data_IF_067043538922
#
_entry.id   IF_067043538922
#
_cell.length_a   1.000
_cell.length_b   1.000
_cell.length_c   1.000
_cell.angle_alpha   90.00
_cell.angle_beta   90.00
_cell.angle_gamma   90.00
#
_symmetry.space_group_name_H-M   'P 1'
#
loop_
_entity.id
_entity.type
_entity.pdbx_description
1 polymer ?
#
# COMPACT_ATOMS: atom_id res chain seq x y z
N UNK A 1 16.15 30.32 -10.90
CA UNK A 1 16.98 28.83 -10.77
C UNK A 1 17.91 28.78 -11.72
N UNK A 2 18.60 28.43 -12.08
CA UNK A 2 19.60 28.22 -13.19
C UNK A 2 19.56 26.58 -13.85
N UNK A 3 19.78 26.80 -15.16
CA UNK A 3 19.71 25.52 -16.10
C UNK A 3 20.44 24.45 -15.09
N UNK A 4 21.67 24.64 -14.78
CA UNK A 4 22.82 23.36 -13.80
C UNK A 4 21.72 22.65 -12.66
N UNK A 5 20.91 23.76 -12.29
CA UNK A 5 20.23 23.37 -10.81
C UNK A 5 18.87 22.75 -11.09
N UNK A 6 18.64 23.05 -12.70
CA UNK A 6 16.69 22.42 -12.35
C UNK A 6 17.36 21.09 -12.92
N UNK A 7 18.88 20.77 -13.57
CA UNK A 7 19.24 19.23 -13.97
C UNK A 7 19.52 18.58 -12.69
N UNK A 8 20.38 19.19 -11.60
CA UNK A 8 20.75 18.84 -10.50
C UNK A 8 19.01 18.23 -9.72
N UNK A 9 18.36 18.91 -9.70
CA UNK A 9 16.91 19.12 -8.86
C UNK A 9 16.38 17.77 -9.73
N UNK A 10 15.71 17.21 -10.71
CA UNK A 10 15.11 17.01 -11.89
C UNK A 10 16.56 15.06 -11.62
N UNK A 11 17.42 15.15 -11.86
CA UNK A 11 18.30 14.16 -11.67
C UNK A 11 18.03 13.38 -10.18
N UNK A 12 18.07 14.26 -9.04
CA UNK A 12 17.56 13.99 -7.51
C UNK A 12 16.19 13.31 -7.21
N UNK A 13 15.37 14.24 -8.25
CA UNK A 13 13.97 13.61 -7.67
C UNK A 13 13.67 12.31 -8.65
N UNK A 14 14.49 11.84 -9.90
CA UNK A 14 14.44 10.42 -10.62
C UNK A 14 15.10 9.60 -9.56
N UNK A 15 16.31 10.11 -9.06
CA UNK A 15 16.89 9.14 -8.08
C UNK A 15 15.72 8.75 -6.58
N UNK A 16 15.13 9.32 -6.46
CA UNK A 16 14.46 9.61 -5.13
C UNK A 16 13.05 8.54 -5.42
N UNK A 17 12.54 8.97 -6.63
CA UNK A 17 11.21 8.35 -7.21
C UNK A 17 11.83 7.43 -8.18
N UNK A 18 12.31 6.13 -7.95
CA UNK A 18 12.93 4.91 -8.71
C UNK A 18 11.56 4.39 -9.18
N UNK A 19 10.25 4.06 -8.63
CA UNK A 19 9.24 3.25 -9.14
C UNK A 19 8.60 4.46 -10.51
N UNK A 20 8.62 5.86 -10.02
CA UNK A 20 7.86 6.29 -11.49
C UNK A 20 8.76 6.70 -12.28
N UNK A 21 10.36 6.57 -12.00
CA UNK A 21 11.60 6.45 -12.93
C UNK A 21 11.28 5.38 -14.15
N UNK A 22 10.92 3.98 -13.63
CA UNK A 22 11.29 2.79 -14.24
C UNK A 22 9.77 2.97 -14.78
N UNK A 23 8.42 3.10 -14.44
CA UNK A 23 7.40 3.21 -14.98
C UNK A 23 7.53 4.27 -15.95
N UNK A 24 8.47 5.35 -16.19
CA UNK A 24 8.12 6.39 -17.03
C UNK A 24 8.58 5.85 -18.19
N UNK A 25 10.37 5.55 -17.66
CA UNK A 25 10.82 4.92 -19.13
C UNK A 25 10.32 3.68 -20.05
N UNK A 26 9.87 2.43 -19.18
CA UNK A 26 8.82 1.77 -19.24
C UNK A 26 7.64 2.30 -20.77
N UNK A 27 6.81 3.51 -20.27
CA UNK A 27 5.62 4.04 -20.94
C UNK A 27 6.19 4.77 -22.02
N UNK A 28 7.71 5.33 -22.21
CA UNK A 28 8.25 5.53 -23.10
C UNK A 28 8.47 4.45 -24.29
N UNK A 29 9.39 4.05 -23.72
CA UNK A 29 10.16 2.78 -24.72
C UNK A 29 8.90 1.78 -25.11
N UNK A 30 8.03 1.78 -24.59
CA UNK A 30 6.42 0.82 -25.27
C UNK A 30 5.51 2.07 -26.21
N UNK A 31 5.70 2.91 -25.95
CA UNK A 31 5.16 4.08 -26.90
C UNK A 31 6.01 4.33 -27.91
N UNK A 32 6.86 3.95 -28.05
CA UNK A 32 7.90 3.95 -29.33
C UNK A 32 7.53 2.74 -30.59
N UNK A 33 6.70 1.64 -29.90
CA UNK A 33 6.50 0.50 -30.70
C UNK A 33 5.04 0.51 -30.70
N UNK A 34 4.19 1.06 -30.30
CA UNK A 34 2.61 1.51 -29.96
C UNK A 34 2.36 2.69 -29.24
N UNK A 35 1.28 3.08 -30.45
CA UNK A 35 1.00 4.53 -29.90
C UNK A 35 -0.25 4.34 -28.28
N UNK A 36 -0.23 5.22 -27.73
CA UNK A 36 -0.90 5.42 -26.59
C UNK A 36 -2.25 5.45 -26.83
N UNK A 37 -3.02 5.39 -26.54
CA UNK A 37 -4.55 5.99 -26.23
C UNK A 37 -5.14 6.36 -24.30
N UNK A 38 -5.72 7.43 -25.14
CA UNK A 38 -5.93 7.62 -23.39
C UNK A 38 -7.20 6.56 -22.78
N UNK A 39 -7.74 5.79 -23.43
CA UNK A 39 -8.76 4.78 -22.77
C UNK A 39 -8.10 4.10 -21.86
N UNK A 40 -6.39 3.74 -22.52
CA UNK A 40 -5.78 2.67 -21.28
C UNK A 40 -6.10 3.40 -19.55
N UNK A 41 -5.95 4.48 -19.50
CA UNK A 41 -6.24 5.81 -18.26
C UNK A 41 -7.38 5.34 -17.44
N UNK A 42 -7.64 4.50 -16.17
CA UNK A 42 -8.56 4.70 -15.09
C UNK A 42 -8.56 6.09 -14.67
N UNK A 43 -9.07 6.69 -15.29
CA UNK A 43 -9.56 8.43 -14.08
C UNK A 43 -10.40 8.08 -13.19
N UNK A 44 -10.78 7.23 -13.01
CA UNK A 44 -12.08 6.87 -11.40
C UNK A 44 -10.83 6.08 -10.44
N UNK A 45 -9.92 5.34 -10.73
CA UNK A 45 -8.79 5.24 -9.87
C UNK A 45 -8.10 6.43 -9.48
N UNK A 46 -7.37 6.83 -10.38
CA UNK A 46 -6.77 8.58 -10.10
C UNK A 46 -7.53 8.96 -9.13
N UNK A 47 -8.69 9.53 -9.67
CA UNK A 47 -9.73 10.37 -8.62
C UNK A 47 -9.98 9.94 -7.80
N UNK A 48 -10.39 8.91 -7.23
CA UNK A 48 -10.20 7.93 -5.76
C UNK A 48 -9.30 8.26 -5.19
N UNK A 49 -8.24 7.86 -5.57
CA UNK A 49 -6.90 7.59 -5.10
C UNK A 49 -6.48 9.33 -4.43
N UNK A 50 -6.46 10.15 -5.54
CA UNK A 50 -6.33 11.46 -5.14
C UNK A 50 -7.10 12.16 -3.83
N UNK A 51 -8.07 11.86 -3.68
CA UNK A 51 -9.20 11.85 -2.70
C UNK A 51 -9.49 11.00 -1.44
N UNK A 52 -8.54 10.03 -1.67
CA UNK A 52 -7.79 9.52 -0.62
C UNK A 52 -6.84 9.94 0.09
N UNK A 53 -5.76 10.30 -0.74
CA UNK A 53 -4.50 11.03 -0.23
C UNK A 53 -4.62 12.31 0.07
N UNK A 54 -5.82 13.21 0.10
CA UNK A 54 -6.25 14.90 0.43
C UNK A 54 -6.59 14.35 2.08
N UNK A 55 -7.71 13.49 2.03
CA UNK A 55 -8.08 13.18 3.58
C UNK A 55 -6.95 12.91 4.13
N UNK A 56 -6.06 11.17 4.13
CA UNK A 56 -5.33 11.01 4.66
C UNK A 56 -4.14 12.11 5.11
N UNK A 57 -4.02 12.84 4.12
CA UNK A 57 -2.86 13.77 4.29
C UNK A 57 -3.50 15.03 6.01
N UNK A 58 -4.36 15.45 5.55
CA UNK A 58 -5.61 15.75 6.54
C UNK A 58 -5.83 14.85 7.50
N UNK A 59 -5.67 13.86 8.10
CA UNK A 59 -5.53 12.99 9.14
C UNK A 59 -4.25 12.84 10.15
N UNK A 60 -2.99 13.04 9.21
CA UNK A 60 -1.83 13.08 9.77
C UNK A 60 -1.48 14.40 10.29
N UNK A 61 -2.08 14.83 9.71
CA UNK A 61 -1.91 16.70 9.93
C UNK A 61 -2.32 17.10 11.56
N UNK A 62 -3.42 16.80 11.53
CA UNK A 62 -4.30 16.65 12.47
C UNK A 62 -3.74 15.42 13.92
N UNK A 63 -3.44 14.86 13.68
CA UNK A 63 -2.52 13.71 14.28
C UNK A 63 -3.69 12.60 14.68
N UNK A 64 -4.86 12.40 13.94
CA UNK A 64 -5.44 11.59 14.22
C UNK A 64 -5.46 10.01 14.90
N UNK A 65 -4.65 9.41 14.49
CA UNK A 65 -4.16 8.33 14.42
C UNK A 65 -3.00 8.01 15.40
N UNK A 66 -2.09 9.29 15.27
CA UNK A 66 -0.53 8.98 16.48
C UNK A 66 -1.38 9.46 17.74
N UNK A 67 -3.01 10.31 17.70
CA UNK A 67 -3.48 10.01 19.06
C UNK A 67 -3.83 9.35 19.86
N UNK A 68 -4.52 8.28 18.79
CA UNK A 68 -4.85 7.08 19.19
C UNK A 68 -4.43 5.71 19.29
N UNK A 69 -2.96 5.73 18.67
CA UNK A 69 -2.07 5.20 19.14
C UNK A 69 -1.17 5.59 20.44
N UNK A 70 -0.97 6.88 20.78
CA UNK A 70 -0.25 7.33 22.15
C UNK A 70 -1.12 7.13 23.54
N UNK A 71 -2.47 6.95 22.67
CA UNK A 71 -3.35 6.65 24.68
C UNK A 71 -3.59 5.11 24.51
N UNK A 72 -3.35 4.30 23.34
CA UNK A 72 -3.29 3.01 23.99
C UNK A 72 -2.23 2.61 24.32
N UNK A 73 -0.69 3.21 23.73
CA UNK A 73 0.83 2.58 24.14
C UNK A 73 1.13 3.38 25.30
N UNK A 74 0.23 4.53 25.92
CA UNK A 74 1.01 5.01 27.76
C UNK A 74 0.48 3.64 28.74
N UNK A 75 -0.68 3.36 28.69
CA UNK A 75 -1.04 1.85 29.20
C UNK A 75 -0.66 0.71 29.09
N UNK A 76 0.77 0.58 28.91
CA UNK A 76 1.41 -0.62 28.71
C UNK A 76 2.49 -0.32 28.50
N UNK A 77 3.83 -0.87 29.15
CA UNK A 77 5.04 -1.37 29.61
C UNK A 77 5.72 -2.72 28.42
N UNK A 78 4.62 -3.78 28.20
CA UNK A 78 5.44 -4.65 28.01
C UNK A 78 6.01 -4.55 26.43
N UNK A 79 7.15 -5.04 25.84
CA UNK A 79 7.46 -4.85 24.80
C UNK A 79 6.81 -5.55 23.63
N UNK A 80 6.59 -6.95 23.92
CA UNK A 80 5.85 -7.52 23.27
C UNK A 80 4.27 -7.54 23.43
N UNK A 81 3.71 -6.59 24.15
CA UNK A 81 2.19 -5.90 23.91
C UNK A 81 2.26 -4.47 23.26
N UNK A 82 3.14 -4.27 23.42
CA UNK A 82 3.38 -2.49 22.61
C UNK A 82 3.73 -3.42 21.00
N UNK A 83 4.67 -4.07 20.84
CA UNK A 83 4.40 -4.87 19.47
C UNK A 83 3.43 -4.96 19.18
N UNK A 84 2.40 -6.30 19.38
CA UNK A 84 1.31 -6.29 19.53
C UNK A 84 0.22 -5.18 18.73
N UNK A 85 0.34 -4.28 19.70
CA UNK A 85 -0.42 -2.91 19.88
C UNK A 85 -0.17 -2.05 18.19
N UNK A 86 1.34 -2.12 17.97
CA UNK A 86 1.93 -1.40 16.89
C UNK A 86 1.23 -1.97 15.72
N UNK A 87 1.72 -3.50 15.53
CA UNK A 87 1.41 -4.59 14.48
C UNK A 87 -0.22 -4.23 14.37
N UNK A 88 -0.89 -4.13 15.27
CA UNK A 88 -2.42 -4.46 15.07
C UNK A 88 -2.81 -2.95 14.71
N UNK A 89 -2.12 -1.70 14.83
CA UNK A 89 -2.95 -0.48 14.24
C UNK A 89 -2.51 -0.13 13.02
N UNK A 90 -1.29 -1.08 12.61
CA UNK A 90 -1.03 -1.12 11.36
C UNK A 90 -1.83 -1.51 10.35
N UNK A 91 -2.38 -2.95 11.09
CA UNK A 91 -3.32 -4.16 10.29
C UNK A 91 -4.10 -3.63 10.21
N UNK A 92 -5.15 -2.91 11.32
CA UNK A 92 -6.15 -2.16 10.95
C UNK A 92 -6.39 -0.87 10.48
N UNK A 93 -5.57 -0.24 10.33
CA UNK A 93 -5.61 1.13 9.82
C UNK A 93 -5.74 1.30 8.69
N UNK A 94 -4.34 0.08 8.01
CA UNK A 94 -4.08 -0.07 6.73
C UNK A 94 -5.51 -0.73 6.02
N UNK A 95 -6.55 -1.32 6.40
CA UNK A 95 -7.75 -1.40 5.84
C UNK A 95 -8.60 0.21 5.32
N UNK A 96 -8.21 0.99 5.85
CA UNK A 96 -9.40 2.72 5.57
C UNK A 96 -8.14 3.47 5.10
N UNK A 97 -6.86 3.65 5.51
CA UNK A 97 -6.23 4.49 4.67
C UNK A 97 -4.75 4.38 3.98
N UNK A 98 -4.66 3.22 3.80
CA UNK A 98 -3.96 2.64 2.84
C UNK A 98 -2.94 2.39 3.60
N UNK A 99 -2.06 1.30 2.78
CA UNK A 99 -0.58 0.72 3.68
C UNK A 99 0.57 1.67 3.69
N UNK A 100 0.94 2.70 2.63
CA UNK A 100 1.52 3.30 2.33
C UNK A 100 1.61 4.43 3.70
N UNK A 101 0.45 5.00 4.49
CA UNK A 101 0.38 5.76 5.47
C UNK A 101 0.38 5.29 6.91
N UNK A 102 -0.23 4.35 6.93
CA UNK A 102 -0.22 3.61 8.00
C UNK A 102 1.44 3.06 8.24
N UNK A 103 2.29 3.18 7.38
CA UNK A 103 3.74 3.09 7.89
C UNK A 103 4.01 4.35 8.01
N UNK A 104 3.97 5.23 7.42
CA UNK A 104 4.30 6.85 7.82
C UNK A 104 4.13 7.00 8.85
N UNK A 105 2.87 6.71 9.27
CA UNK A 105 2.48 7.42 11.14
C UNK A 105 3.12 6.44 12.06
N UNK A 106 3.01 5.17 11.58
CA UNK A 106 3.39 3.96 12.80
C UNK A 106 4.95 3.75 12.81
N UNK A 107 5.66 3.34 11.94
CA UNK A 107 7.14 3.58 12.40
C UNK A 107 7.60 4.04 12.44
N UNK A 108 7.52 5.51 12.38
CA UNK A 108 8.55 6.74 13.33
C UNK A 108 7.62 6.79 14.82
N UNK A 109 6.67 6.11 15.15
CA UNK A 109 6.27 6.15 16.46
C UNK A 109 7.25 5.10 16.82
N UNK A 110 7.32 3.91 16.42
CA UNK A 110 8.04 2.57 16.54
C UNK A 110 9.18 2.79 16.70
N UNK A 111 9.82 3.78 16.06
CA UNK A 111 11.57 4.26 16.23
C UNK A 111 11.56 5.37 17.54
N UNK A 112 10.33 6.30 17.68
CA UNK A 112 10.31 7.17 19.19
C UNK A 112 10.44 6.34 20.05
N UNK A 113 9.53 5.56 20.18
CA UNK A 113 9.44 4.47 21.40
C UNK A 113 10.46 3.57 21.66
N UNK A 114 11.47 2.78 20.74
CA UNK A 114 12.48 1.98 20.53
C UNK A 114 13.45 3.30 20.90
N UNK A 115 13.71 4.29 20.58
CA UNK A 115 14.89 5.45 21.09
C UNK A 115 14.31 5.51 22.83
N UNK A 116 13.64 5.55 23.02
CA UNK A 116 13.05 6.40 24.68
C UNK A 116 13.46 4.82 25.55
N UNK A 117 12.75 4.16 24.93
CA UNK A 117 12.88 2.76 25.64
C UNK A 117 14.36 1.77 25.30
N UNK A 118 15.29 2.09 24.63
CA UNK A 118 16.35 1.48 24.02
C UNK A 118 16.26 -0.26 23.50
N UNK A 119 15.09 0.07 22.69
CA UNK A 119 15.03 -1.37 22.12
C UNK A 119 15.25 -1.34 20.46
N UNK A 120 15.40 -2.60 20.12
CA UNK A 120 16.23 -2.40 18.43
C UNK A 120 14.61 -2.79 18.18
N UNK A 121 14.41 -1.87 17.11
CA UNK A 121 12.65 -1.66 16.59
C UNK A 121 12.68 -2.54 15.18
N UNK A 122 13.69 -3.60 14.87
CA UNK A 122 13.64 -4.10 13.43
C UNK A 122 12.55 -5.25 13.24
N UNK A 123 12.30 -5.67 14.53
CA UNK A 123 11.56 -6.81 14.58
C UNK A 123 10.68 -6.59 14.23
N UNK A 124 9.70 -5.32 15.10
CA UNK A 124 8.41 -4.70 14.85
C UNK A 124 8.27 -4.57 13.65
N UNK A 125 9.34 -3.32 13.08
CA UNK A 125 8.80 -2.60 11.69
C UNK A 125 8.66 -4.02 10.50
N UNK A 126 9.55 -4.58 10.95
CA UNK A 126 9.03 -6.12 9.80
C UNK A 126 7.73 -6.36 9.65
N UNK A 127 6.90 -6.74 11.07
CA UNK A 127 5.77 -7.05 11.22
C UNK A 127 4.43 -5.90 11.02
N UNK A 128 4.64 -4.64 11.09
CA UNK A 128 3.98 -3.76 11.05
C UNK A 128 4.55 -3.80 9.18
N UNK A 129 5.44 -3.77 8.42
CA UNK A 129 5.22 -4.37 6.87
C UNK A 129 4.35 -5.46 6.81
N UNK A 130 4.74 -6.38 6.71
CA UNK A 130 3.85 -7.55 6.75
C UNK A 130 2.04 -7.53 7.70
N UNK A 131 1.85 -6.71 8.74
CA UNK A 131 0.72 -5.93 8.69
C UNK A 131 0.08 -5.45 7.48
N UNK A 132 0.51 -4.47 7.46
CA UNK A 132 -0.02 -3.27 6.35
C UNK A 132 -0.36 -4.07 4.92
N UNK A 133 0.88 -5.15 4.52
CA UNK A 133 0.55 -5.78 3.40
C UNK A 133 -0.70 -6.99 3.91
N UNK A 134 -0.91 -7.32 4.81
CA UNK A 134 -1.94 -8.17 4.91
C UNK A 134 -2.85 -7.53 5.20
N UNK A 135 -3.41 -6.50 5.92
CA UNK A 135 -4.57 -5.88 6.72
C UNK A 135 -4.87 -4.67 5.55
N UNK A 136 -4.41 -4.52 4.45
CA UNK A 136 -4.75 -3.45 3.89
C UNK A 136 -5.77 -4.12 2.51
N UNK A 137 -5.21 -5.71 2.26
CA UNK A 137 -5.67 -6.59 1.54
C UNK A 137 -7.36 -7.06 1.88
N UNK A 138 -8.13 -6.26 2.77
CA UNK A 138 -9.09 -6.68 3.19
C UNK A 138 -10.28 -5.80 2.61
N UNK A 139 -10.07 -4.87 1.86
CA UNK A 139 -10.88 -3.50 1.79
C UNK A 139 -10.20 -3.01 -0.54
N UNK A 140 -11.10 -2.34 -0.92
CA UNK A 140 -10.33 -1.94 -1.87
C UNK A 140 -9.65 -0.53 -1.63
N UNK A 141 -10.07 0.12 -1.35
CA UNK A 141 -9.16 1.34 -0.58
C UNK A 141 -7.74 1.28 0.36
N UNK A 142 -7.58 -0.25 0.64
CA UNK A 142 -5.97 -0.41 2.00
C UNK A 142 -4.96 -0.74 0.88
N UNK A 143 -4.92 -0.72 -0.56
CA UNK A 143 -4.01 -0.51 -1.10
C UNK A 143 -4.49 -0.46 -2.53
N UNK A 144 -3.69 0.05 -3.29
CA UNK A 144 -3.58 0.66 -4.64
C UNK A 144 -4.03 0.04 -5.65
N UNK A 145 -3.47 -1.44 -5.59
CA UNK A 145 -3.94 -2.28 -6.75
C UNK A 145 -5.35 -3.07 -6.45
N UNK A 146 -5.79 -3.20 -5.03
CA UNK A 146 -6.70 -3.57 -4.41
C UNK A 146 -7.92 -2.54 -5.46
N UNK A 147 -7.99 -1.57 -4.82
CA UNK A 147 -8.65 -0.49 -5.29
C UNK A 147 -8.71 -0.44 -7.35
N UNK A 148 -7.67 -0.78 -7.90
CA UNK A 148 -7.81 -0.84 -9.53
C UNK A 148 -8.23 -2.38 -9.71
N UNK A 149 -7.93 -2.93 -9.04
CA UNK A 149 -9.05 -4.59 -9.53
C UNK A 149 -10.54 -4.50 -9.04
N UNK A 150 -10.97 -3.81 -8.22
CA UNK A 150 -12.03 -3.68 -8.00
C UNK A 150 -12.95 -2.79 -8.77
N UNK A 151 -12.24 -1.36 -9.09
CA UNK A 151 -13.13 -0.82 -10.25
C UNK A 151 -12.72 -1.35 -11.66
N UNK A 152 -11.75 -1.68 -11.90
CA UNK A 152 -11.38 -2.23 -13.34
C UNK A 152 -12.22 -3.67 -13.35
N UNK A 153 -12.50 -4.90 -12.60
CA UNK A 153 -13.68 -5.79 -12.95
C UNK A 153 -14.96 -5.36 -12.67
N UNK A 154 -15.18 -4.27 -12.13
CA UNK A 154 -16.61 -3.83 -11.40
C UNK A 154 -17.12 -4.97 -10.43
N UNK A 155 -16.41 -5.11 -9.24
CA UNK A 155 -16.52 -6.35 -8.29
C UNK A 155 -17.54 -5.76 -7.25
N UNK A 156 -18.24 -6.77 -7.40
CA UNK A 156 -19.18 -6.70 -5.72
C UNK A 156 -18.43 -5.61 -4.44
N UNK A 157 -19.04 -5.53 -3.86
CA UNK A 157 -18.28 -5.33 -2.42
C UNK A 157 -18.22 -6.71 -1.63
N UNK A 158 -19.34 -6.97 -1.43
CA UNK A 158 -19.54 -8.79 -0.64
C UNK A 158 -18.35 -9.43 -1.04
N UNK A 159 -18.24 -9.70 -2.71
CA UNK A 159 -17.43 -11.08 -3.58
C UNK A 159 -16.16 -10.52 -3.10
N UNK A 160 -15.44 -8.97 -3.32
CA UNK A 160 -14.63 -8.69 -2.81
C UNK A 160 -14.10 -9.42 -1.44
N UNK A 161 -15.20 -8.64 -0.23
CA UNK A 161 -14.86 -9.19 0.81
C UNK A 161 -14.74 -10.56 1.14
N UNK A 162 -15.55 -11.62 0.36
CA UNK A 162 -15.42 -12.97 0.58
C UNK A 162 -14.29 -13.71 0.03
N UNK A 163 -13.53 -12.54 -1.30
CA UNK A 163 -12.11 -13.73 -1.33
C UNK A 163 -10.80 -13.24 -0.80
N UNK A 164 -11.23 -11.89 0.31
CA UNK A 164 -10.03 -11.76 1.22
C UNK A 164 -10.30 -12.09 2.51
N UNK A 165 -10.90 -12.17 2.63
CA UNK A 165 -11.56 -12.28 4.19
C UNK A 165 -10.77 -13.69 5.01
N UNK A 166 -10.75 -14.32 4.25
CA UNK A 166 -9.74 -15.96 4.72
C UNK A 166 -8.45 -15.39 4.86
N UNK A 167 -7.79 -14.83 3.78
CA UNK A 167 -6.56 -14.32 3.77
C UNK A 167 -6.17 -13.29 4.88
N UNK A 168 -7.10 -12.50 4.93
CA UNK A 168 -6.80 -11.41 6.25
C UNK A 168 -6.88 -12.17 7.76
N UNK A 169 -7.80 -13.22 8.01
CA UNK A 169 -7.77 -14.00 9.26
C UNK A 169 -6.56 -14.80 9.72
N UNK A 170 -6.13 -15.55 8.59
CA UNK A 170 -4.99 -16.39 8.12
C UNK A 170 -3.83 -15.62 8.54
N UNK A 171 -3.91 -14.51 8.32
CA UNK A 171 -2.73 -13.37 8.42
C UNK A 171 -3.02 -12.78 9.69
N UNK A 172 -3.94 -12.41 10.18
CA UNK A 172 -3.63 -11.88 12.06
C UNK A 172 -3.48 -13.13 12.47
N UNK A 173 -3.46 -14.23 12.45
CA UNK A 173 -3.09 -15.41 13.18
C UNK A 173 -1.75 -15.16 13.06
N UNK A 174 -1.33 -15.12 11.81
CA UNK A 174 0.11 -15.52 11.64
C UNK A 174 0.92 -14.37 11.73
N UNK A 175 0.65 -13.27 12.03
CA UNK A 175 1.22 -12.01 12.41
C UNK A 175 1.18 -12.05 14.09
N UNK A 176 0.40 -12.69 15.02
CA UNK A 176 0.68 -13.15 16.14
C UNK A 176 1.07 -13.81 16.39
N UNK A 177 1.16 -15.37 15.80
CA UNK A 177 2.39 -16.20 16.02
C UNK A 177 3.82 -15.22 15.96
N UNK A 178 4.28 -15.04 15.02
CA UNK A 178 5.12 -13.82 14.93
C UNK A 178 5.66 -13.34 16.08
N UNK A 179 4.66 -12.39 16.38
CA UNK A 179 4.76 -11.63 17.73
C UNK A 179 4.69 -12.21 18.78
N UNK A 180 4.99 -13.49 19.09
CA UNK A 180 5.03 -14.43 20.23
C UNK A 180 6.55 -14.63 20.43
N UNK A 181 7.18 -14.62 19.13
CA UNK A 181 8.45 -14.36 19.43
C UNK A 181 9.22 -13.13 19.48
N UNK A 182 9.07 -12.11 19.88
CA UNK A 182 9.19 -10.98 20.40
C UNK A 182 9.66 -10.94 22.24
N UNK A 183 10.73 -10.72 22.51
CA UNK A 183 10.73 -10.70 23.32
C UNK A 183 9.49 -9.97 24.82
N UNK A 184 9.63 -10.89 26.30
CA UNK A 184 8.68 -10.34 27.03
C UNK A 184 9.07 -9.53 28.43
N UNK A 185 9.80 -8.22 27.87
CA UNK A 185 10.20 -7.71 28.84
C UNK A 185 9.69 -6.07 28.63
N UNK A 186 9.52 -5.78 30.16
CA UNK A 186 9.16 -4.52 30.73
C UNK A 186 10.21 -3.62 29.95
N UNK A 187 9.13 -2.46 29.26
CA UNK A 187 9.58 -1.40 29.28
C UNK A 187 9.86 0.07 30.05
N UNK A 188 10.78 0.96 30.07
CA UNK A 188 10.52 2.01 30.66
C UNK A 188 10.72 3.32 29.94
N UNK A 189 9.53 3.90 29.46
CA UNK A 189 9.40 4.95 28.51
C UNK A 189 8.44 5.55 29.07
N UNK A 190 8.51 7.08 28.74
CA UNK A 190 6.76 8.08 28.56
C UNK A 190 6.80 8.34 27.47
N UNK A 191 5.25 8.92 27.09
CA UNK A 191 5.11 9.30 25.88
C UNK A 191 3.99 10.34 26.00
N UNK A 192 4.71 12.18 25.41
CA UNK A 192 3.95 12.82 25.54
C UNK A 192 2.32 12.79 24.93
N UNK A 193 1.24 12.66 25.67
CA UNK A 193 -0.20 13.41 25.18
C UNK A 193 -0.11 13.87 23.76
N UNK A 194 -0.69 13.24 22.57
CA UNK A 194 -1.05 13.85 21.45
C UNK A 194 -2.51 14.73 21.87
N UNK A 195 -2.34 16.29 21.56
CA UNK A 195 -3.43 16.56 21.23
C UNK A 195 -4.05 16.84 19.58
N UNK A 196 -5.52 16.76 19.37
CA UNK A 196 -5.58 16.93 18.19
C UNK A 196 -5.67 18.88 17.98
N UNK A 197 -5.19 19.09 16.98
CA UNK A 197 -4.82 20.45 16.61
C UNK A 197 -6.08 21.23 16.13
N UNK A 198 -7.04 20.79 15.35
CA UNK A 198 -8.59 21.54 15.30
C UNK A 198 -9.26 19.87 14.87
N UNK A 199 -10.65 20.10 16.44
CA UNK A 199 -11.39 19.06 16.34
C UNK A 199 -12.74 18.90 15.36
N UNK A 200 -12.65 20.39 14.97
CA UNK A 200 -13.62 21.09 13.60
C UNK A 200 -13.21 20.47 12.11
N UNK A 201 -12.04 20.83 11.77
CA UNK A 201 -11.54 20.02 10.73
C UNK A 201 -11.20 18.59 10.88
N UNK A 202 -10.87 17.47 12.00
CA UNK A 202 -11.24 16.33 12.07
C UNK A 202 -12.19 15.77 11.84
N UNK A 203 -13.69 16.28 12.20
CA UNK A 203 -14.86 16.04 12.56
C UNK A 203 -15.37 16.09 10.47
N UNK A 204 -14.74 17.24 9.91
CA UNK A 204 -15.14 17.24 8.40
C UNK A 204 -14.86 16.83 7.71
N UNK A 205 -13.48 16.25 7.90
CA UNK A 205 -11.85 15.49 7.23
C UNK A 205 -12.85 13.68 7.39
N UNK A 206 -13.09 13.13 8.83
CA UNK A 206 -14.01 12.27 8.97
C UNK A 206 -15.60 12.00 7.71
N UNK A 207 -15.94 13.02 8.09
CA UNK A 207 -17.44 12.95 7.48
C UNK A 207 -16.81 12.51 5.90
N UNK A 208 -16.14 13.61 4.77
CA UNK A 208 -15.74 13.26 3.83
C UNK A 208 -15.21 12.49 3.34
N UNK A 209 -14.25 11.42 4.79
CA UNK A 209 -13.54 9.95 4.21
C UNK A 209 -14.96 9.25 4.19
N UNK A 210 -15.75 9.04 4.81
CA UNK A 210 -17.01 8.25 4.69
C UNK A 210 -17.66 8.51 3.22
N UNK A 211 -17.34 9.45 3.31
CA UNK A 211 -18.27 10.54 1.82
C UNK A 211 -17.45 9.38 0.47
N UNK A 212 -15.77 9.41 0.57
CA UNK A 212 -15.52 9.38 -0.60
C UNK A 212 -15.27 7.87 -0.42
N UNK A 213 -15.80 6.86 0.49
CA UNK A 213 -15.76 5.33 0.40
C UNK A 213 -17.09 5.01 -0.07
N UNK A 214 -17.91 5.73 0.41
CA UNK A 214 -19.13 5.74 -0.41
C UNK A 214 -19.23 5.54 -1.83
N UNK A 215 -18.17 6.84 -2.41
CA UNK A 215 -17.91 6.33 -3.93
C UNK A 215 -16.76 5.00 -3.92
N UNK A 216 -15.84 4.92 -3.23
CA UNK A 216 -15.07 3.81 -3.53
C UNK A 216 -16.27 2.19 -4.07
N UNK A 217 -17.08 2.50 -2.77
CA UNK A 217 -18.25 1.11 -3.36
C UNK A 217 -19.13 1.80 -4.45
N UNK A 218 -19.21 2.89 -5.61
CA UNK A 218 -20.05 2.78 -6.68
C UNK A 218 -21.16 3.30 -5.90
N UNK A 219 -21.67 3.94 -4.48
CA UNK A 219 -22.54 4.54 -3.92
C UNK A 219 -22.91 6.10 -4.46
N UNK A 220 -21.76 6.42 -4.47
CA UNK A 220 -21.48 8.11 -5.07
C UNK A 220 -20.43 7.84 -6.29
N UNK A 221 -21.22 8.21 -7.43
CA UNK A 221 -20.26 8.94 -8.06
C UNK A 221 -18.93 9.57 -8.12
N UNK A 222 -17.67 9.26 -8.62
CA UNK A 222 -16.44 9.25 -8.08
C UNK A 222 -15.89 11.27 -8.62
N UNK A 223 -17.01 11.73 -9.56
CA UNK A 223 -16.60 12.88 -9.91
C UNK A 223 -17.64 13.78 -9.19
N UNK A 224 -18.23 13.50 -8.86
CA UNK A 224 -19.52 14.15 -7.53
C UNK A 224 -18.24 14.12 -6.15
N UNK A 225 -17.69 13.02 -5.62
CA UNK A 225 -16.93 12.92 -4.45
C UNK A 225 -15.52 13.71 -4.41
N UNK A 226 -15.25 13.96 -5.83
CA UNK A 226 -14.02 14.70 -6.28
C UNK A 226 -14.23 16.22 -6.25
N UNK A 227 -15.33 16.31 -6.86
CA UNK A 227 -15.34 18.62 -6.53
C UNK A 227 -15.55 18.33 -4.83
N UNK A 228 -16.85 17.64 -4.56
CA UNK A 228 -16.56 18.38 -2.92
C UNK A 228 -15.25 17.94 -2.21
N UNK A 229 -14.27 16.93 -2.34
CA UNK A 229 -12.75 17.06 -2.16
C UNK A 229 -12.26 17.89 -2.16
N UNK A 230 -12.37 19.04 -3.50
CA UNK A 230 -11.97 20.23 -4.11
C UNK A 230 -12.35 20.95 -2.89
N UNK A 231 -13.45 21.23 -3.27
CA UNK A 231 -14.21 22.27 -2.54
C UNK A 231 -14.03 22.19 -1.05
N UNK A 232 -14.29 21.51 -0.43
CA UNK A 232 -13.88 21.33 1.07
C UNK A 232 -12.13 21.98 1.74
N UNK A 233 -11.44 21.10 0.88
CA UNK A 233 -9.82 21.11 1.25
C UNK A 233 -9.34 22.49 1.04
N UNK A 234 -9.88 23.14 -0.64
CA UNK A 234 -9.56 24.45 -1.10
C UNK A 234 -9.92 25.42 0.32
N UNK A 235 -11.36 24.82 0.97
CA UNK A 235 -11.82 26.35 1.80
C UNK A 235 -10.79 26.26 2.79
N UNK A 236 -10.77 24.62 3.67
CA UNK A 236 -10.59 24.65 5.07
C UNK A 236 -8.88 24.36 5.25
N UNK A 237 -7.97 23.90 4.15
CA UNK A 237 -6.69 23.79 4.00
C UNK A 237 -6.12 23.95 2.67
N UNK A 238 -5.63 24.48 1.66
CA UNK A 238 -5.69 24.85 0.31
C UNK A 238 -3.75 23.60 0.62
N UNK A 239 -3.11 23.95 1.47
CA UNK A 239 -1.89 23.36 1.27
C UNK A 239 -1.56 21.95 1.27
N UNK A 240 -2.92 20.83 2.10
CA UNK A 240 -3.06 19.62 1.79
C UNK A 240 -2.32 19.67 -0.15
N UNK A 241 -2.96 20.35 -1.15
CA UNK A 241 -3.05 20.11 -2.36
C UNK A 241 -1.44 19.97 -2.81
N UNK A 242 -0.42 20.39 -1.70
CA UNK A 242 1.24 20.69 -2.09
C UNK A 242 1.62 19.33 -1.60
N UNK A 243 0.79 18.72 -0.93
CA UNK A 243 2.03 17.53 -0.15
C UNK A 243 0.90 16.13 -0.69
N UNK A 244 0.47 16.06 -1.46
CA UNK A 244 -0.29 14.84 -2.39
C UNK A 244 0.75 14.53 -2.88
N UNK A 245 1.02 13.28 -3.26
CA UNK A 245 2.04 12.37 -4.26
C UNK A 245 1.47 12.42 -5.84
N UNK A 246 2.07 13.19 -6.38
CA UNK A 246 1.69 12.74 -7.51
C UNK A 246 2.75 12.36 -8.11
N UNK A 247 3.89 12.11 -7.54
CA UNK A 247 4.53 11.29 -8.44
C UNK A 247 3.72 9.32 -8.42
N UNK A 248 3.35 9.14 -7.11
CA UNK A 248 2.21 8.13 -7.29
C UNK A 248 1.43 8.12 -8.40
N UNK A 249 0.54 9.04 -8.45
CA UNK A 249 -0.44 9.23 -9.32
C UNK A 249 0.16 9.31 -11.03
N UNK A 250 1.40 9.55 -11.33
CA UNK A 250 1.99 9.49 -12.24
C UNK A 250 2.50 8.26 -12.87
N UNK A 251 2.90 7.81 -11.66
CA UNK A 251 3.60 5.77 -11.43
C UNK A 251 2.09 5.28 -12.15
N UNK A 252 1.10 5.09 -12.09
CA UNK A 252 -0.22 4.56 -12.19
C UNK A 252 -0.56 5.15 -13.51
N UNK A 253 -0.58 6.98 -14.10
CA UNK A 253 -1.08 6.67 -15.47
C UNK A 253 0.59 6.37 -16.36
N UNK A 254 2.04 6.04 -16.01
CA UNK A 254 2.77 5.66 -16.81
C UNK A 254 2.30 3.86 -16.61
N UNK A 255 1.87 3.77 -15.73
CA UNK A 255 1.92 1.72 -15.82
C UNK A 255 0.98 1.82 -16.75
N UNK A 256 -0.76 2.54 -17.01
CA UNK A 256 -1.49 2.17 -17.66
C UNK A 256 -1.30 2.31 -19.13
N UNK A 257 -0.33 3.13 -19.33
CA UNK A 257 0.32 3.43 -20.81
C UNK A 257 0.91 2.24 -21.38
N UNK A 258 1.87 2.05 -20.43
CA UNK A 258 2.34 0.96 -20.52
C UNK A 258 1.82 -0.53 -20.79
N UNK A 259 1.01 -0.44 -19.95
CA UNK A 259 0.67 -2.08 -20.12
C UNK A 259 -0.63 -1.64 -21.01
N UNK A 260 -1.19 -1.17 -21.52
CA UNK A 260 -1.74 -1.10 -22.43
C UNK A 260 -1.20 -0.74 -23.53
N UNK A 261 -0.25 -0.09 -23.60
CA UNK A 261 0.84 -0.63 -25.37
C UNK A 261 0.93 -1.84 -25.30
N UNK A 262 1.42 -2.70 -24.10
CA UNK A 262 2.14 -4.11 -23.88
C UNK A 262 1.01 -4.81 -24.56
N UNK A 263 -0.40 -4.54 -24.28
CA UNK A 263 -1.44 -5.27 -24.39
C UNK A 263 -1.99 -5.82 -26.01
N UNK A 264 -1.17 -4.48 -26.64
CA UNK A 264 -1.77 -4.64 -28.02
C UNK A 264 -0.54 -5.31 -28.96
N UNK A 265 0.54 -5.89 -28.37
CA UNK A 265 1.84 -6.51 -29.01
C UNK A 265 1.21 -7.42 -29.07
N UNK A 266 0.96 -7.97 -30.52
CA UNK A 266 0.59 -9.76 -30.74
C UNK A 266 1.70 -10.44 -29.89
N UNK A 267 2.89 -10.80 -29.94
CA UNK A 267 3.50 -11.82 -28.65
C UNK A 267 3.63 -11.48 -27.85
N UNK A 268 3.46 -10.48 -26.81
CA UNK A 268 2.95 -10.40 -25.48
C UNK A 268 1.65 -11.09 -25.53
N UNK A 269 0.31 -10.74 -25.82
CA UNK A 269 -0.54 -11.22 -26.24
C UNK A 269 -0.95 -12.51 -26.19
N UNK A 270 -0.32 -13.15 -27.06
CA UNK A 270 0.09 -14.46 -27.21
C UNK A 270 0.55 -15.75 -25.94
N UNK A 271 1.88 -14.72 -25.81
CA UNK A 271 2.18 -15.30 -24.28
C UNK A 271 1.48 -15.10 -23.15
N UNK A 272 0.96 -14.51 -23.03
CA UNK A 272 0.00 -14.10 -21.80
C UNK A 272 -1.14 -14.81 -21.75
N UNK A 273 -1.45 -14.87 -23.10
CA UNK A 273 -2.54 -16.21 -23.36
C UNK A 273 -2.33 -17.42 -22.95
N UNK A 274 -1.41 -17.88 -23.11
CA UNK A 274 -0.46 -19.26 -23.14
C UNK A 274 -0.16 -19.89 -21.80
N UNK A 275 0.37 -18.33 -20.73
CA UNK A 275 0.74 -18.18 -19.82
C UNK A 275 -0.56 -18.40 -18.49
N UNK A 276 -1.81 -17.25 -18.98
CA UNK A 276 -2.94 -17.69 -17.75
C UNK A 276 -3.96 -18.63 -18.29
N UNK A 277 -3.59 -19.72 -18.31
CA UNK A 277 -4.71 -20.91 -19.09
C UNK A 277 -5.81 -21.03 -18.11
N UNK A 278 -5.34 -20.96 -16.85
CA UNK A 278 -6.18 -21.93 -15.49
C UNK A 278 -6.10 -20.94 -14.50
N UNK A 279 -6.97 -20.95 -13.11
CA UNK A 279 -6.78 -20.15 -12.18
C UNK A 279 -5.89 -20.49 -11.09
N UNK A 280 -4.92 -21.05 -11.60
CA UNK A 280 -3.91 -22.39 -11.06
C UNK A 280 -2.35 -21.48 -11.47
N UNK A 281 -2.51 -21.05 -13.00
CA UNK A 281 -1.15 -20.21 -13.45
C UNK A 281 -1.32 -18.67 -13.21
N UNK A 282 -2.59 -18.48 -13.04
CA UNK A 282 -3.02 -17.23 -12.89
C UNK A 282 -2.63 -16.18 -11.44
N UNK A 283 -2.96 -17.59 -10.54
CA UNK A 283 -2.54 -17.10 -8.89
C UNK A 283 -0.92 -17.29 -9.05
N UNK A 284 0.09 -18.32 -9.50
CA UNK A 284 1.46 -18.33 -9.24
C UNK A 284 2.15 -17.39 -10.08
N UNK A 285 1.29 -16.61 -11.46
CA UNK A 285 1.77 -15.52 -12.09
C UNK A 285 1.85 -14.44 -11.34
N UNK A 286 0.41 -14.30 -10.92
CA UNK A 286 0.20 -13.15 -9.88
C UNK A 286 1.44 -13.14 -8.97
N UNK A 287 1.63 -14.06 -7.71
CA UNK A 287 2.74 -14.04 -7.26
C UNK A 287 4.36 -13.98 -8.05
N UNK A 288 4.75 -14.36 -8.74
CA UNK A 288 6.22 -15.02 -9.57
C UNK A 288 6.22 -13.05 -9.54
N UNK A 289 5.27 -12.37 -10.72
CA UNK A 289 5.42 -10.85 -11.21
C UNK A 289 5.44 -10.23 -10.02
N UNK A 290 4.46 -10.51 -9.26
CA UNK A 290 4.71 -9.22 -8.05
C UNK A 290 6.02 -9.25 -7.30
N UNK A 291 6.96 -10.23 -7.36
CA UNK A 291 8.43 -10.02 -6.62
C UNK A 291 9.26 -9.64 -7.66
N UNK A 292 9.33 -9.09 -9.09
CA UNK A 292 10.25 -8.93 -9.92
C UNK A 292 9.53 -7.60 -9.95
N UNK A 293 8.01 -6.81 -10.31
CA UNK A 293 7.47 -5.68 -10.82
C UNK A 293 6.44 -4.84 -9.99
N UNK A 294 6.73 -5.52 -8.73
CA UNK A 294 5.71 -5.13 -7.66
C UNK A 294 4.04 -5.57 -7.83
N UNK A 295 3.50 -5.70 -7.16
CA UNK A 295 2.06 -6.13 -6.47
C UNK A 295 1.29 -4.33 -7.79
N UNK A 296 1.12 -3.85 -7.52
CA UNK A 296 0.31 -3.14 -8.25
C UNK A 296 0.87 -3.07 -9.71
N UNK A 297 1.58 -2.76 -10.34
CA UNK A 297 1.66 -2.68 -12.02
C UNK A 297 1.71 -4.88 -12.64
N UNK A 298 1.91 -5.56 -11.45
CA UNK A 298 1.31 -7.14 -11.80
C UNK A 298 0.01 -6.98 -11.69
N UNK A 299 -0.29 -6.23 -10.88
CA UNK A 299 -2.26 -6.32 -10.93
C UNK A 299 -2.79 -5.92 -12.59
N UNK A 300 -1.84 -4.25 -12.68
CA UNK A 300 -2.37 -3.65 -13.83
C UNK A 300 -2.21 -4.51 -14.95
N UNK A 301 -1.57 -5.38 -15.23
CA UNK A 301 -0.40 -6.23 -16.80
C UNK A 301 -1.41 -7.69 -16.51
N UNK A 302 -1.84 -8.20 -15.46
CA UNK A 302 -2.61 -9.21 -15.65
C UNK A 302 -4.10 -9.23 -16.05
N UNK A 303 -4.43 -7.91 -15.40
CA UNK A 303 -5.85 -7.69 -15.41
C UNK A 303 -6.45 -7.55 -17.22
N UNK A 304 -5.17 -7.25 -17.88
CA UNK A 304 -5.22 -6.71 -19.02
C UNK A 304 -5.36 -8.48 -20.04
N UNK A 305 -5.35 -9.51 -19.42
CA UNK A 305 -5.46 -10.90 -20.17
C UNK A 305 -6.13 -11.76 -19.75
N UNK A 306 -6.53 -11.40 -18.83
CA UNK A 306 -7.61 -12.69 -17.57
C UNK A 306 -8.52 -11.73 -17.14
N UNK A 307 -9.71 -12.38 -17.28
CA UNK A 307 -10.54 -12.28 -16.16
C UNK A 307 -10.98 -12.64 -14.37
N UNK A 308 -9.76 -13.62 -14.58
CA UNK A 308 -9.80 -14.68 -13.08
C UNK A 308 -9.30 -13.62 -12.21
N UNK A 309 -10.20 -12.73 -11.84
CA UNK A 309 -10.28 -11.72 -10.91
C UNK A 309 -9.22 -12.14 -9.20
N UNK A 310 -10.09 -13.05 -8.69
CA UNK A 310 -9.90 -13.39 -7.38
C UNK A 310 -8.82 -14.22 -7.37
N UNK A 311 -7.83 -14.88 -8.26
CA UNK A 311 -6.83 -15.31 -8.22
C UNK A 311 -5.71 -14.13 -8.51
N UNK A 312 -5.87 -13.18 -9.17
CA UNK A 312 -5.55 -12.25 -9.47
C UNK A 312 -4.83 -11.44 -8.17
N UNK A 313 -6.35 -10.97 -7.61
CA UNK A 313 -6.48 -10.46 -6.24
C UNK A 313 -5.92 -11.34 -4.78
N UNK A 314 -5.85 -11.75 -4.73
CA UNK A 314 -5.11 -13.01 -3.56
C UNK A 314 -3.63 -13.15 -4.32
N UNK A 315 -3.30 -13.39 -5.29
CA UNK A 315 -1.81 -13.66 -5.68
C UNK A 315 -1.03 -12.25 -5.75
N UNK A 316 -1.48 -11.13 -6.00
CA UNK A 316 -0.70 -9.83 -5.36
C UNK A 316 -1.27 -9.37 -4.38
N UNK A 317 -1.71 -9.68 -3.51
CA UNK A 317 -1.64 -9.36 -2.44
C UNK A 317 -1.04 -10.56 -1.10
N UNK A 318 -0.54 -11.51 -1.47
CA UNK A 318 0.56 -12.69 -1.38
C UNK A 318 1.21 -12.51 -1.68
N UNK A 319 2.10 -12.00 -3.29
CA UNK A 319 2.66 -11.31 -4.03
C UNK A 319 3.07 -10.29 -3.18
N UNK A 320 2.67 -9.50 -2.75
CA UNK A 320 3.12 -8.36 -1.92
C UNK A 320 4.25 -8.22 -0.71
N UNK A 321 4.12 -10.13 0.06
CA UNK A 321 4.94 -10.04 0.07
C UNK A 321 6.54 -11.00 -0.37
N UNK A 322 7.26 -10.94 0.51
CA UNK A 322 9.04 -11.43 -0.35
C UNK A 322 9.83 -10.17 -0.48
N UNK A 323 10.26 -9.70 -1.95
CA UNK A 323 11.13 -9.48 -2.23
C UNK A 323 10.72 -8.03 -1.77
N UNK A 324 11.81 -6.91 -1.38
CA UNK A 324 11.68 -5.11 -0.50
C UNK A 324 11.04 -4.30 -2.11
N UNK A 325 10.97 -5.17 -3.19
CA UNK A 325 10.29 -4.24 -4.44
C UNK A 325 8.96 -4.78 -4.18
N UNK A 326 8.72 -5.82 -3.87
CA UNK A 326 7.54 -6.80 -4.00
C UNK A 326 5.96 -6.04 -3.96
N UNK A 327 6.04 -4.99 -2.73
CA UNK A 327 5.55 -3.85 -2.27
C UNK A 327 6.07 -2.72 -2.38
N UNK A 328 5.71 -1.20 -2.45
CA UNK A 328 6.10 -0.38 -2.12
C UNK A 328 6.30 -0.20 -0.44
N UNK A 329 5.41 -0.25 0.01
CA UNK A 329 5.10 -0.18 1.66
C UNK A 329 6.66 -0.95 2.02
N UNK A 330 7.17 -1.80 1.59
CA UNK A 330 8.46 -2.38 2.09
C UNK A 330 9.35 -1.43 2.22
N UNK A 331 9.86 -0.62 1.22
CA UNK A 331 10.85 0.09 0.66
C UNK A 331 10.44 1.52 2.01
N UNK A 332 9.05 1.68 2.16
CA UNK A 332 9.18 2.82 3.19
C UNK A 332 9.27 2.30 4.31
N UNK A 333 9.18 1.79 5.09
CA UNK A 333 9.49 0.90 6.37
C UNK A 333 11.27 0.86 6.40
N UNK A 334 11.72 0.25 5.00
CA UNK A 334 13.25 0.48 5.11
C UNK A 334 13.85 1.38 4.98
N UNK A 335 13.28 2.59 4.34
CA UNK A 335 13.53 3.89 4.44
C UNK A 335 13.72 4.66 5.58
N UNK A 336 13.02 4.15 6.53
CA UNK A 336 12.82 4.77 7.98
C UNK A 336 13.77 3.94 8.82
N UNK A 337 14.15 2.64 8.61
CA UNK A 337 14.71 1.81 9.60
C UNK A 337 16.16 1.97 9.09
N UNK A 338 16.88 2.32 8.18
CA UNK A 338 17.73 2.32 7.54
C UNK A 338 18.68 4.00 7.69
N UNK A 339 17.73 4.79 7.73
CA UNK A 339 18.47 6.15 8.08
C UNK A 339 18.92 6.40 9.64
N UNK A 340 18.82 5.16 10.61
CA UNK A 340 19.38 5.28 11.53
C UNK A 340 19.68 4.48 12.15
N UNK A 341 19.58 2.72 11.60
CA UNK A 341 19.75 1.89 12.35
C UNK A 341 20.93 0.63 10.61
N UNK A 342 21.46 -0.34 10.88
CA UNK A 342 22.25 -1.19 9.87
C UNK A 342 21.18 -1.41 9.38
N UNK A 343 20.69 -1.05 8.34
CA UNK A 343 19.91 -1.13 6.68
C UNK A 343 20.07 -2.73 6.19
N UNK A 344 21.89 -3.08 6.12
CA UNK A 344 22.09 -4.33 5.56
C UNK A 344 21.17 -5.75 6.70
N UNK A 345 21.27 -5.63 7.81
CA UNK A 345 20.89 -6.49 8.87
C UNK A 345 19.60 -6.41 8.63
N UNK A 346 18.59 -5.62 8.67
CA UNK A 346 17.24 -5.02 8.26
C UNK A 346 16.88 -6.40 7.05
N UNK A 347 17.30 -5.58 6.09
CA UNK A 347 17.27 -6.44 4.26
C UNK A 347 17.21 -7.69 4.59
N UNK A 348 18.43 -8.77 5.42
CA UNK A 348 18.66 -10.40 5.51
C UNK A 348 17.23 -10.51 6.39
N UNK A 349 16.93 -10.09 7.42
CA UNK A 349 16.08 -10.18 8.49
C UNK A 349 14.09 -10.61 7.41
N UNK A 350 14.35 -9.25 6.86
CA UNK A 350 13.29 -8.59 6.31
C UNK A 350 13.10 -9.52 5.54
N UNK A 351 13.79 -9.97 4.18
CA UNK A 351 13.89 -11.07 3.49
C UNK A 351 13.31 -12.31 4.48
N UNK A 352 14.00 -12.79 5.01
CA UNK A 352 14.07 -13.81 5.47
C UNK A 352 12.41 -14.08 6.23
N UNK A 353 11.87 -13.06 6.87
CA UNK A 353 10.18 -12.88 7.21
C UNK A 353 9.35 -13.32 5.84
N UNK A 354 9.69 -12.56 5.29
CA UNK A 354 8.82 -12.01 3.98
C UNK A 354 8.67 -13.01 3.59
N UNK A 355 9.90 -13.80 2.96
CA UNK A 355 9.69 -15.10 1.47
C UNK A 355 9.01 -16.03 2.74
N UNK A 356 9.60 -16.20 4.18
CA UNK A 356 8.82 -17.20 4.77
C UNK A 356 7.30 -17.09 4.66
N UNK A 357 6.54 -15.93 5.29
CA UNK A 357 5.71 -15.63 4.84
C UNK A 357 4.58 -15.81 3.43
N UNK A 358 5.29 -15.37 2.24
CA UNK A 358 5.05 -15.66 1.02
C UNK A 358 4.71 -17.01 0.62
N UNK A 359 5.96 -18.34 1.02
CA UNK A 359 5.86 -19.47 1.16
C UNK A 359 4.65 -19.83 1.72
N UNK A 360 4.68 -19.84 2.92
CA UNK A 360 2.98 -20.14 3.94
C UNK A 360 2.20 -19.96 3.29
N UNK A 361 1.66 -19.07 3.44
CA UNK A 361 0.76 -17.90 2.45
C UNK A 361 0.02 -18.76 0.55
N UNK A 362 1.39 -18.74 0.30
CA UNK A 362 1.57 -19.75 -1.62
C UNK A 362 0.91 -20.94 -1.36
N UNK A 363 1.49 -21.76 -0.33
CA UNK A 363 1.04 -23.03 0.31
C UNK A 363 -0.35 -23.43 0.52
N UNK A 364 -0.88 -22.33 1.55
CA UNK A 364 -2.39 -22.68 2.05
C UNK A 364 -3.29 -21.96 1.24
N UNK A 365 -3.14 -21.14 0.34
CA UNK A 365 -4.05 -20.56 -0.63
C UNK A 365 -4.40 -21.54 -1.94
N UNK A 366 -2.80 -22.12 -2.43
CA UNK A 366 -3.29 -22.97 -3.27
C UNK A 366 -3.96 -24.43 -3.08
N UNK A 367 -3.69 -24.46 -1.63
CA UNK A 367 -4.89 -25.60 -1.03
C UNK A 367 -6.02 -25.58 -1.25
N UNK A 368 -6.54 -24.34 -0.96
CA UNK A 368 -7.65 -23.97 -1.19
C UNK A 368 -8.40 -23.89 -2.87
N UNK A 369 -7.83 -23.13 -3.09
CA UNK A 369 -8.10 -23.01 -5.04
C UNK A 369 -8.00 -24.47 -5.95
N UNK A 370 -7.24 -25.53 -5.12
CA UNK A 370 -7.41 -26.69 -6.23
C UNK A 370 -8.90 -27.82 -5.41
N UNK A 371 -8.94 -27.44 -4.13
CA UNK A 371 -10.34 -28.45 -3.69
C UNK A 371 -11.51 -27.49 -3.71
#
# INVERSE_FOLDING_TARGET
MNIKQLWNKAISTFKTEIVFTISLFLALGTSMITLPKLEYINFEVLILMFNLMIVIIAFEKLKLLDKIAVEILIKHKNLRMVSLILTSLCFFSSMFITNDVALITFVPLTMIIAKKAKFNPMKIIILETLAVNIGSSLTPMGNPQNLYLFSFFDVGMLDFFRATIFFVIIGAIWLFVLNRRISNVDLEYDLDKIKIKDKKSAIIYCSLFIFILLSVFNVVDYRVAFIITLIISFVIEKKLFKEVDYFLLLTFVCFFIAIGNLSNMTTIDELMKKALTNSTSVYFYSIFFSQLISNLPCAILLSKFTNSWKEILVGVNIGGMGTIIASLASLISYKFYAKEYDGKKYMFKFTTYNFASLIIFTLIFYIFLVI
#
